data_IF_465020790505
#
_entry.id   IF_465020790505
#
_cell.length_a   1.000
_cell.length_b   1.000
_cell.length_c   1.000
_cell.angle_alpha   90.00
_cell.angle_beta   90.00
_cell.angle_gamma   90.00
#
_symmetry.space_group_name_H-M   'P 1'
#
loop_
_entity.id
_entity.type
_entity.pdbx_description
1 polymer ?
#
# COMPACT_ATOMS: atom_id res chain seq x y z
N UNK A 1 3.11 -38.21 53.99
CA UNK A 1 2.13 -36.78 53.69
C UNK A 1 1.81 -37.19 51.92
N UNK A 2 1.67 -38.06 51.23
CA UNK A 2 1.47 -38.16 49.84
C UNK A 2 0.33 -37.37 49.10
N UNK A 3 0.75 -36.41 47.88
CA UNK A 3 -0.17 -35.99 47.57
C UNK A 3 0.17 -36.00 46.26
N UNK A 4 -0.45 -37.16 45.66
CA UNK A 4 0.36 -37.31 43.60
C UNK A 4 -1.38 -36.59 43.33
N UNK A 5 -0.68 -35.47 42.64
CA UNK A 5 -1.29 -35.19 41.75
C UNK A 5 -1.49 -35.85 40.34
N UNK A 6 -2.56 -36.27 40.17
CA UNK A 6 -2.93 -37.02 38.61
C UNK A 6 -2.47 -36.46 37.42
N UNK A 7 -2.03 -35.64 36.68
CA UNK A 7 -1.64 -34.91 36.05
C UNK A 7 -2.17 -36.17 34.60
N UNK A 8 -3.55 -35.53 34.35
CA UNK A 8 -4.15 -36.60 33.22
C UNK A 8 -3.29 -36.23 31.93
N UNK A 9 -2.07 -37.08 31.34
CA UNK A 9 -1.94 -36.40 30.30
C UNK A 9 -2.35 -37.25 29.11
N UNK A 10 -3.05 -36.46 27.81
CA UNK A 10 -3.21 -37.08 26.69
C UNK A 10 -1.75 -37.38 25.88
N UNK A 11 -1.69 -38.66 25.44
CA UNK A 11 -0.57 -38.99 24.78
C UNK A 11 -1.08 -38.73 23.16
N UNK A 12 -0.83 -37.56 22.35
CA UNK A 12 -0.90 -37.41 20.97
C UNK A 12 0.48 -38.19 20.22
N UNK A 13 0.53 -39.07 19.62
CA UNK A 13 1.37 -39.97 19.02
C UNK A 13 1.62 -39.24 17.34
N UNK A 14 2.93 -39.01 16.90
CA UNK A 14 4.26 -40.03 17.29
C UNK A 14 5.23 -38.84 16.96
N UNK A 15 6.72 -39.03 17.72
CA UNK A 15 7.95 -38.17 17.93
C UNK A 15 8.61 -38.54 19.17
N UNK A 16 9.75 -39.77 19.02
CA UNK A 16 10.45 -40.40 19.67
C UNK A 16 11.15 -39.06 19.99
N UNK A 17 11.01 -39.12 21.49
CA UNK A 17 12.00 -37.44 22.20
C UNK A 17 10.94 -36.80 22.90
N UNK A 18 9.80 -36.66 22.53
CA UNK A 18 8.66 -35.52 22.74
C UNK A 18 8.19 -35.67 23.83
N UNK A 19 8.86 -34.91 24.98
CA UNK A 19 8.15 -34.33 26.42
C UNK A 19 6.94 -34.19 26.47
N UNK A 20 5.73 -34.80 27.12
CA UNK A 20 4.45 -34.94 27.44
C UNK A 20 4.50 -33.00 28.05
N UNK A 21 3.48 -32.75 27.18
CA UNK A 21 3.27 -30.92 27.19
C UNK A 21 2.30 -30.79 28.15
N UNK A 22 2.33 -30.30 29.42
CA UNK A 22 1.75 -29.59 30.33
C UNK A 22 0.56 -28.74 29.17
N UNK A 23 -1.00 -28.53 29.73
CA UNK A 23 -2.40 -28.28 28.94
C UNK A 23 -1.52 -26.67 29.35
N UNK A 24 -1.32 -26.29 30.10
CA UNK A 24 -0.87 -24.84 30.27
C UNK A 24 0.15 -23.82 29.30
N UNK A 25 0.85 -24.95 29.31
CA UNK A 25 2.48 -24.37 28.19
C UNK A 25 1.79 -24.43 27.07
N UNK A 26 1.09 -25.04 25.79
CA UNK A 26 0.18 -25.06 24.65
C UNK A 26 -0.13 -23.90 24.64
N UNK A 27 -1.41 -22.80 25.38
CA UNK A 27 -1.48 -21.69 24.59
C UNK A 27 -0.39 -20.65 25.16
N UNK A 28 0.46 -20.25 26.11
CA UNK A 28 1.44 -19.85 26.15
C UNK A 28 2.50 -20.37 24.22
N UNK A 29 2.23 -21.21 23.86
CA UNK A 29 3.07 -21.56 22.54
C UNK A 29 2.57 -21.40 21.41
N UNK A 30 0.75 -21.35 21.40
CA UNK A 30 -0.22 -21.05 20.88
C UNK A 30 -0.41 -19.57 21.19
N UNK A 31 0.11 -18.85 20.40
CA UNK A 31 -0.23 -17.35 20.55
C UNK A 31 -0.71 -17.45 18.89
N UNK A 32 -1.69 -18.07 18.78
CA UNK A 32 -2.81 -17.40 17.94
C UNK A 32 -3.22 -16.25 18.29
N UNK A 33 -2.91 -14.91 17.71
CA UNK A 33 -3.26 -13.77 18.07
C UNK A 33 -5.22 -14.08 17.57
N UNK A 34 -5.98 -14.39 18.80
CA UNK A 34 -7.38 -14.54 18.50
C UNK A 34 -7.28 -12.57 17.97
N UNK A 35 -8.43 -12.32 16.98
CA UNK A 35 -8.59 -10.99 16.59
C UNK A 35 -7.45 -10.23 15.79
N UNK A 36 -6.67 -10.91 15.16
CA UNK A 36 -5.42 -10.58 13.93
C UNK A 36 -5.82 -9.29 13.49
N UNK A 37 -7.11 -9.17 12.91
CA UNK A 37 -8.10 -8.02 12.50
C UNK A 37 -8.52 -6.89 13.19
N UNK A 38 -8.15 -7.08 14.58
CA UNK A 38 -8.62 -5.91 15.39
C UNK A 38 -7.62 -5.16 15.84
N UNK A 39 -5.95 -5.72 15.43
CA UNK A 39 -4.93 -5.34 15.58
C UNK A 39 -4.79 -4.20 14.35
N UNK A 40 -4.33 -2.59 15.16
CA UNK A 40 -4.18 -1.85 13.95
C UNK A 40 -2.59 -2.59 13.57
N UNK A 41 -2.92 -2.30 11.96
CA UNK A 41 -1.86 -2.74 11.22
C UNK A 41 -0.50 -1.47 11.53
N UNK A 42 0.66 -1.99 11.97
CA UNK A 42 1.81 -1.13 12.05
C UNK A 42 2.64 -0.38 10.42
N UNK A 43 2.24 -0.31 9.81
CA UNK A 43 2.33 -0.52 8.66
C UNK A 43 1.44 0.93 7.98
N UNK A 44 1.42 1.53 7.45
CA UNK A 44 0.51 2.52 6.35
C UNK A 44 -0.14 1.98 5.73
N UNK A 45 -1.42 2.00 5.41
CA UNK A 45 -2.26 1.24 4.93
C UNK A 45 -1.92 1.50 2.82
N UNK A 46 -1.41 2.46 2.93
CA UNK A 46 -1.09 3.27 1.47
C UNK A 46 -0.21 3.34 1.57
N UNK A 47 0.86 3.06 0.09
CA UNK A 47 2.44 3.43 -0.15
C UNK A 47 2.64 5.14 -0.12
N UNK A 48 1.72 5.60 -0.47
CA UNK A 48 1.33 7.21 -0.75
C UNK A 48 1.39 7.76 0.81
N UNK A 49 1.19 7.23 1.63
CA UNK A 49 1.23 8.05 2.93
C UNK A 49 2.49 8.35 3.27
N UNK A 50 3.53 7.12 2.83
CA UNK A 50 5.24 7.03 3.29
C UNK A 50 5.86 8.10 1.99
N UNK A 51 5.09 8.18 1.15
CA UNK A 51 5.80 9.76 0.49
C UNK A 51 5.37 10.82 0.85
N UNK A 52 3.23 10.72 1.36
CA UNK A 52 3.54 12.03 2.07
C UNK A 52 4.18 12.39 3.46
N UNK A 53 4.46 11.49 4.24
CA UNK A 53 5.27 11.49 5.70
C UNK A 53 6.56 12.30 4.93
N UNK A 54 7.47 11.22 4.26
CA UNK A 54 9.02 12.19 4.21
C UNK A 54 8.88 13.48 3.22
N UNK A 55 8.07 13.22 2.89
CA UNK A 55 7.84 15.05 2.00
C UNK A 55 7.35 16.25 2.27
N UNK A 56 6.38 15.77 3.76
CA UNK A 56 5.91 16.71 4.69
C UNK A 56 6.66 17.21 5.82
N UNK A 57 6.74 16.20 6.76
CA UNK A 57 7.81 16.13 8.36
C UNK A 57 9.07 16.10 7.88
N UNK A 58 9.86 15.10 7.17
CA UNK A 58 11.02 15.01 7.56
C UNK A 58 11.96 16.45 7.68
N UNK A 59 11.91 16.96 6.63
CA UNK A 59 12.81 18.21 6.33
C UNK A 59 12.42 18.90 7.92
N UNK A 60 11.63 19.48 8.16
CA UNK A 60 11.10 19.84 9.79
C UNK A 60 11.68 19.10 10.76
N UNK A 61 11.44 18.10 10.87
CA UNK A 61 11.86 16.78 11.92
C UNK A 61 13.49 16.97 12.07
N UNK A 62 13.95 16.80 10.71
CA UNK A 62 15.52 17.27 10.79
C UNK A 62 15.70 18.39 11.38
N UNK A 63 15.46 19.69 11.19
CA UNK A 63 15.47 20.47 11.29
C UNK A 63 15.37 21.24 13.34
N UNK A 64 14.18 20.44 13.23
CA UNK A 64 14.21 20.72 15.21
C UNK A 64 14.99 19.69 15.80
N UNK A 65 15.16 18.42 15.08
CA UNK A 65 16.41 17.63 15.96
C UNK A 65 17.93 18.28 16.15
N UNK A 66 17.99 18.67 14.83
CA UNK A 66 19.49 19.40 14.79
C UNK A 66 19.20 20.44 15.49
N UNK A 67 18.16 21.74 15.70
CA UNK A 67 18.39 22.11 16.36
C UNK A 67 18.33 21.95 18.17
N UNK A 68 18.01 20.69 18.36
CA UNK A 68 17.67 20.81 19.87
C UNK A 68 18.95 20.09 20.36
N UNK A 69 20.14 19.58 19.60
CA UNK A 69 21.12 19.22 19.25
C UNK A 69 22.65 20.30 19.56
N UNK A 70 21.94 21.38 19.60
CA UNK A 70 22.31 22.70 19.26
C UNK A 70 23.56 22.65 18.14
N UNK A 71 22.97 21.93 17.14
CA UNK A 71 23.79 22.31 15.61
C UNK A 71 22.69 23.50 14.90
N UNK A 72 23.81 23.97 14.36
CA UNK A 72 23.22 25.14 13.39
C UNK A 72 22.66 24.66 12.24
N UNK A 73 21.50 25.03 12.21
CA UNK A 73 20.82 24.37 11.13
C UNK A 73 19.86 25.39 10.50
N UNK A 74 19.94 25.38 9.22
CA UNK A 74 19.01 25.82 8.53
C UNK A 74 17.30 25.87 8.12
N UNK A 75 16.99 26.85 8.52
CA UNK A 75 15.00 26.85 8.54
C UNK A 75 14.80 25.91 7.00
N UNK A 76 13.66 25.03 7.24
CA UNK A 76 13.82 24.40 5.75
C UNK A 76 12.66 25.36 4.88
N UNK A 77 13.35 25.52 3.35
CA UNK A 77 12.49 26.20 2.66
C UNK A 77 11.35 25.66 2.51
N UNK A 78 9.94 27.22 2.38
CA UNK A 78 8.72 26.76 1.85
C UNK A 78 8.67 26.45 0.43
N UNK A 79 8.33 24.95 0.24
CA UNK A 79 7.82 24.05 -0.78
C UNK A 79 6.68 23.76 -1.07
N UNK A 80 6.18 23.97 -2.75
CA UNK A 80 4.90 23.88 -2.95
C UNK A 80 4.94 22.32 -3.16
N UNK A 81 3.44 21.82 -3.35
CA UNK A 81 3.05 20.17 -3.26
C UNK A 81 3.85 19.62 -4.62
N UNK A 82 4.33 20.46 -5.81
CA UNK A 82 4.90 20.49 -6.96
C UNK A 82 6.14 19.82 -6.56
N UNK A 83 7.05 20.67 -6.20
CA UNK A 83 8.36 20.46 -6.07
C UNK A 83 8.53 19.53 -5.18
N UNK A 84 7.75 18.99 -4.21
CA UNK A 84 7.97 18.24 -3.21
C UNK A 84 7.84 16.51 -4.05
N UNK A 85 6.74 16.81 -4.85
CA UNK A 85 6.28 15.16 -5.85
C UNK A 85 7.81 15.54 -6.54
N UNK A 86 8.69 16.03 -7.43
CA UNK A 86 9.65 16.38 -8.12
C UNK A 86 10.54 15.74 -7.40
N UNK A 87 10.74 16.53 -5.81
CA UNK A 87 12.38 15.58 -5.29
C UNK A 87 11.59 13.97 -5.01
N UNK A 88 10.23 13.53 -4.74
CA UNK A 88 10.66 12.32 -4.71
C UNK A 88 10.88 11.36 -6.02
N UNK A 89 10.25 12.04 -6.62
CA UNK A 89 10.15 11.41 -8.11
C UNK A 89 11.81 11.14 -8.68
N UNK A 90 12.53 12.16 -7.77
CA UNK A 90 14.19 12.70 -8.47
C UNK A 90 14.87 11.38 -7.21
N UNK A 91 14.49 11.45 -6.34
CA UNK A 91 15.11 10.73 -5.08
C UNK A 91 14.61 9.03 -5.04
N UNK A 92 13.85 8.90 -5.80
CA UNK A 92 13.62 7.27 -6.00
C UNK A 92 14.43 6.74 -7.13
N UNK A 93 15.38 6.12 -6.69
CA UNK A 93 16.47 5.06 -7.63
C UNK A 93 14.88 4.70 -8.33
N UNK A 94 14.86 5.17 -9.46
CA UNK A 94 14.02 3.89 -10.45
C UNK A 94 14.95 2.85 -10.56
N UNK A 95 14.97 1.49 -10.94
CA UNK A 95 15.57 0.65 -11.47
C UNK A 95 15.59 1.28 -13.29
N UNK A 96 16.69 1.05 -13.52
CA UNK A 96 17.10 1.58 -14.91
C UNK A 96 16.28 0.94 -15.95
N UNK A 97 15.74 -0.31 -15.76
CA UNK A 97 14.93 -0.89 -16.52
C UNK A 97 12.99 -0.50 -16.50
N UNK A 98 12.94 0.07 -15.30
CA UNK A 98 11.69 0.77 -14.95
C UNK A 98 11.80 2.42 -15.53
N UNK A 99 12.77 3.07 -15.95
CA UNK A 99 13.17 4.03 -16.33
C UNK A 99 12.60 4.38 -17.90
N UNK A 100 13.64 3.03 -18.77
CA UNK A 100 13.60 2.69 -20.29
C UNK A 100 11.96 2.58 -20.39
N UNK A 101 11.25 1.43 -19.45
CA UNK A 101 9.71 1.34 -19.76
C UNK A 101 8.64 2.60 -19.99
N UNK A 102 8.81 3.25 -19.59
CA UNK A 102 8.17 4.83 -19.60
C UNK A 102 8.54 4.95 -21.50
N UNK A 103 9.62 5.19 -21.72
CA UNK A 103 9.81 5.17 -22.82
C UNK A 103 9.99 4.01 -23.87
N UNK A 104 9.74 3.01 -23.32
CA UNK A 104 9.32 1.74 -24.19
C UNK A 104 8.33 1.55 -25.65
N UNK A 105 8.48 1.57 -26.63
CA UNK A 105 7.81 0.75 -27.23
C UNK A 105 6.50 0.50 -27.11
N UNK A 106 6.38 -0.34 -26.66
CA UNK A 106 5.22 -1.19 -25.65
C UNK A 106 4.72 -0.45 -25.23
N UNK A 107 4.44 0.50 -24.43
CA UNK A 107 3.68 1.12 -23.11
C UNK A 107 3.07 2.06 -24.35
N UNK A 108 3.62 2.94 -25.34
CA UNK A 108 3.15 3.79 -26.39
C UNK A 108 2.25 3.11 -27.11
N UNK A 109 2.47 1.78 -27.35
CA UNK A 109 1.12 0.81 -28.13
C UNK A 109 0.13 0.49 -27.04
N UNK A 110 0.13 0.24 -26.23
CA UNK A 110 -1.24 -0.17 -25.22
C UNK A 110 -1.81 1.59 -24.87
N UNK A 111 -0.89 2.50 -24.76
CA UNK A 111 -1.61 3.87 -24.21
C UNK A 111 -2.31 4.17 -25.99
N UNK A 112 -1.30 3.82 -26.83
CA UNK A 112 -2.31 4.31 -28.11
C UNK A 112 -3.37 3.40 -28.62
N UNK A 113 -3.68 1.99 -28.09
CA UNK A 113 -4.46 1.02 -28.03
C UNK A 113 -5.68 1.04 -26.97
N UNK A 114 -5.49 2.14 -26.02
CA UNK A 114 -6.61 2.64 -25.04
C UNK A 114 -7.07 3.88 -25.28
N UNK A 115 -6.34 4.53 -25.85
CA UNK A 115 -6.63 5.86 -26.92
C UNK A 115 -7.77 5.67 -28.15
N UNK A 116 -7.30 4.80 -28.85
CA UNK A 116 -8.54 4.59 -29.64
C UNK A 116 -9.79 3.48 -29.07
N UNK A 117 -9.57 2.81 -28.48
CA UNK A 117 -10.57 2.10 -27.69
C UNK A 117 -12.12 2.84 -26.67
N UNK A 118 -11.31 3.80 -26.13
CA UNK A 118 -11.78 5.22 -26.05
C UNK A 118 -12.95 5.79 -26.61
N UNK A 119 -11.71 6.18 -27.82
CA UNK A 119 -12.34 6.71 -29.13
C UNK A 119 -13.53 6.22 -29.51
N UNK A 120 -13.46 5.04 -29.89
CA UNK A 120 -14.19 4.20 -30.76
C UNK A 120 -15.57 4.25 -29.89
N UNK A 121 -15.25 4.23 -28.62
CA UNK A 121 -16.60 3.81 -27.85
C UNK A 121 -17.17 5.39 -27.52
N UNK A 122 -16.72 6.68 -27.27
CA UNK A 122 -17.20 7.87 -27.40
C UNK A 122 -18.31 7.57 -29.04
N UNK A 123 -17.20 7.81 -29.73
CA UNK A 123 -17.75 8.20 -30.72
C UNK A 123 -19.23 7.38 -31.12
N UNK A 124 -19.02 6.15 -31.01
CA UNK A 124 -20.15 4.79 -31.53
C UNK A 124 -21.70 5.36 -30.22
N UNK A 125 -20.90 5.93 -29.08
CA UNK A 125 -22.26 6.66 -28.18
C UNK A 125 -22.44 7.53 -28.64
N UNK A 126 -21.67 8.75 -29.17
CA UNK A 126 -22.41 9.96 -29.71
C UNK A 126 -23.12 9.49 -30.90
N UNK A 127 -23.23 8.47 -31.74
CA UNK A 127 -23.71 8.65 -33.23
C UNK A 127 -24.94 7.79 -32.52
N UNK A 128 -25.11 7.02 -31.71
CA UNK A 128 -26.10 6.21 -31.38
C UNK A 128 -26.99 6.97 -30.59
N UNK A 129 -26.96 7.81 -29.88
CA UNK A 129 -27.36 9.01 -28.89
C UNK A 129 -27.98 9.67 -29.81
N UNK A 130 -27.71 11.12 -30.56
CA UNK A 130 -27.78 11.80 -31.44
C UNK A 130 -28.74 11.02 -32.70
N UNK A 131 -28.79 9.60 -33.25
CA UNK A 131 -29.95 9.42 -34.32
C UNK A 131 -30.91 8.70 -33.06
N UNK A 132 -30.91 7.84 -31.85
CA UNK A 132 -31.78 8.04 -31.13
C UNK A 132 -32.36 9.46 -30.99
N UNK A 133 -32.21 10.10 -30.58
CA UNK A 133 -32.70 11.64 -30.03
C UNK A 133 -33.19 12.17 -31.25
N UNK A 134 -32.50 12.10 -32.36
CA UNK A 134 -33.13 12.60 -33.73
C UNK A 134 -34.74 11.86 -33.96
N UNK A 135 -34.65 10.41 -33.96
CA UNK A 135 -35.43 9.32 -34.34
C UNK A 135 -36.91 9.66 -33.22
N UNK A 136 -36.36 9.99 -32.26
CA UNK A 136 -37.67 10.16 -31.18
C UNK A 136 -38.40 11.52 -31.13
N UNK A 137 -37.40 12.42 -31.24
CA UNK A 137 -38.25 13.62 -31.30
C UNK A 137 -38.29 14.38 -32.57
N UNK A 138 -37.92 13.14 -33.82
CA UNK A 138 -38.39 14.27 -35.22
C UNK A 138 -39.93 14.93 -35.89
N UNK A 139 -40.71 14.07 -34.72
CA UNK A 139 -42.30 15.43 -35.15
C UNK A 139 -42.46 16.32 -34.02
N UNK A 140 -41.42 16.99 -33.49
CA UNK A 140 -41.40 18.08 -32.36
C UNK A 140 -40.19 18.87 -32.77
N UNK A 141 -38.79 18.35 -33.21
CA UNK A 141 -38.17 19.06 -34.07
C UNK A 141 -38.46 19.43 -35.43
#
# INVERSE_FOLDING_TARGET
MDDGAASTGVIVKNKPGAKPLNIVDDFNRRKMPLYKHWVRPQFLQYNYMYDYRVNYYDDVIDYLDRRSRGVASEIPRPQTWAERVLRTQKTATRDINDAYNYTSISHKKDDKKLMYTLSNQIKSYNCHSKAYTNRKYRKIL
#
